data_IF_150702293672
#
_entry.id   IF_150702293672
#
_cell.length_a   1.000
_cell.length_b   1.000
_cell.length_c   1.000
_cell.angle_alpha   90.00
_cell.angle_beta   90.00
_cell.angle_gamma   90.00
#
_symmetry.space_group_name_H-M   'P 1'
#
loop_
_entity.id
_entity.type
_entity.pdbx_description
1 polymer ?
#
# COMPACT_ATOMS: atom_id res chain seq x y z
N UNK A 1 -12.87 -26.51 -7.98
CA UNK A 1 -12.94 -25.03 -8.17
C UNK A 1 -11.44 -24.88 -8.50
N UNK A 2 -11.50 -24.71 -10.15
CA UNK A 2 -10.00 -24.20 -10.63
C UNK A 2 -10.23 -22.74 -10.29
N UNK A 3 -9.12 -22.07 -9.64
CA UNK A 3 -8.89 -20.94 -9.44
C UNK A 3 -7.49 -20.47 -11.00
N UNK A 4 -8.37 -19.66 -11.72
CA UNK A 4 -7.44 -19.05 -12.65
C UNK A 4 -6.63 -17.78 -12.51
N UNK A 5 -5.28 -18.55 -11.83
CA UNK A 5 -4.72 -17.25 -10.97
C UNK A 5 -4.10 -16.61 -12.45
N UNK A 6 -4.62 -15.44 -12.79
CA UNK A 6 -4.27 -14.52 -13.26
C UNK A 6 -2.89 -13.78 -13.25
N UNK A 7 -1.88 -14.15 -13.45
CA UNK A 7 -0.36 -13.67 -13.40
C UNK A 7 -0.13 -12.74 -14.17
N UNK A 8 0.37 -11.67 -13.86
CA UNK A 8 0.84 -10.70 -14.99
C UNK A 8 2.44 -10.99 -14.94
N UNK A 9 2.71 -10.20 -16.25
CA UNK A 9 4.23 -10.19 -16.38
C UNK A 9 4.23 -8.85 -16.65
N UNK A 10 5.59 -8.35 -15.57
CA UNK A 10 5.72 -6.74 -15.53
C UNK A 10 7.38 -7.01 -16.37
N UNK A 11 7.34 -5.66 -17.13
CA UNK A 11 8.91 -5.83 -17.61
C UNK A 11 9.71 -4.52 -16.37
N UNK A 12 11.11 -4.92 -16.14
CA UNK A 12 12.09 -4.33 -15.82
C UNK A 12 12.42 -2.64 -16.80
N UNK A 13 12.23 -1.14 -16.25
CA UNK A 13 13.04 -0.47 -16.52
C UNK A 13 14.66 -0.53 -16.94
N UNK A 14 15.45 0.74 -17.41
CA UNK A 14 16.44 0.81 -17.14
C UNK A 14 17.06 0.81 -16.18
N UNK A 15 16.45 1.01 -15.36
CA UNK A 15 17.01 1.09 -13.88
C UNK A 15 16.63 -0.18 -13.22
N UNK A 16 16.38 -1.22 -13.95
CA UNK A 16 16.05 -2.55 -12.88
C UNK A 16 14.88 -2.51 -12.23
N UNK A 17 14.04 -1.41 -12.65
CA UNK A 17 12.92 -0.98 -11.51
C UNK A 17 11.45 -2.16 -12.42
N UNK A 18 10.54 -2.68 -11.73
CA UNK A 18 9.40 -3.40 -12.55
C UNK A 18 7.98 -2.24 -12.57
N UNK A 19 7.71 -2.19 -13.89
CA UNK A 19 6.75 -0.60 -14.10
C UNK A 19 5.35 -1.48 -14.34
N UNK A 20 4.94 -0.78 -13.62
CA UNK A 20 3.10 -1.54 -13.98
C UNK A 20 2.40 -0.47 -15.16
N UNK A 21 2.15 -1.26 -15.59
CA UNK A 21 0.93 -0.66 -16.86
C UNK A 21 -0.05 0.27 -16.14
N UNK A 22 -0.47 1.36 -16.34
CA UNK A 22 -1.73 2.05 -16.00
C UNK A 22 -3.15 1.30 -15.76
N UNK A 23 -3.17 0.06 -16.94
CA UNK A 23 -4.48 -0.36 -17.88
C UNK A 23 -4.58 -1.69 -16.66
N UNK A 24 -3.03 -2.39 -16.01
CA UNK A 24 -3.28 -3.30 -15.10
C UNK A 24 -4.41 -2.97 -13.85
N UNK A 25 -4.56 -2.01 -13.92
CA UNK A 25 -5.51 -1.14 -12.45
C UNK A 25 -6.86 -1.95 -12.63
N UNK A 26 -7.95 -1.72 -11.89
CA UNK A 26 -9.42 -2.06 -12.18
C UNK A 26 -9.83 -0.89 -11.11
N UNK A 27 -8.76 -0.46 -10.41
CA UNK A 27 -9.20 0.94 -9.59
C UNK A 27 -8.95 2.28 -10.54
N UNK A 28 -9.84 3.05 -10.75
CA UNK A 28 -9.63 4.38 -11.52
C UNK A 28 -10.17 6.03 -10.87
N UNK A 29 -10.76 5.60 -9.44
CA UNK A 29 -11.47 6.37 -9.18
C UNK A 29 -10.43 7.49 -8.78
N UNK A 30 -10.31 8.96 -8.08
CA UNK A 30 -10.04 10.05 -7.66
C UNK A 30 -10.11 10.31 -6.51
N UNK A 31 -9.97 10.76 -5.38
CA UNK A 31 -10.73 10.91 -4.06
C UNK A 31 -11.81 12.37 -4.28
N UNK A 32 -12.85 12.02 -3.84
CA UNK A 32 -13.86 13.21 -3.56
C UNK A 32 -14.08 13.89 -2.57
N UNK A 33 -14.21 14.62 -2.37
CA UNK A 33 -14.68 15.79 -1.16
C UNK A 33 -15.55 14.70 -0.07
N UNK A 34 -16.19 13.85 -0.21
CA UNK A 34 -16.81 13.14 0.85
C UNK A 34 -15.23 12.19 1.16
N UNK A 35 -14.72 11.32 0.52
CA UNK A 35 -13.40 10.59 1.02
C UNK A 35 -12.36 10.97 1.64
N UNK A 36 -12.00 12.45 1.53
CA UNK A 36 -11.47 13.15 1.82
C UNK A 36 -11.46 13.77 3.35
N UNK A 37 -12.98 13.55 4.00
CA UNK A 37 -13.22 13.10 5.20
C UNK A 37 -12.87 12.26 5.80
N UNK A 38 -12.75 11.41 5.58
CA UNK A 38 -12.54 9.84 5.89
C UNK A 38 -11.12 9.94 6.14
N UNK A 39 -10.47 9.65 4.89
CA UNK A 39 -8.94 9.27 4.52
C UNK A 39 -7.83 10.87 4.78
N UNK A 40 -7.20 10.87 5.58
CA UNK A 40 -6.08 12.52 5.60
C UNK A 40 -5.04 11.97 4.54
N UNK A 41 -4.72 12.44 3.18
CA UNK A 41 -3.87 12.72 2.47
C UNK A 41 -2.83 13.41 2.40
N UNK A 42 -2.99 14.17 3.37
CA UNK A 42 -1.67 14.69 4.23
C UNK A 42 -0.72 14.41 5.43
N UNK A 43 -1.09 13.28 5.83
CA UNK A 43 -0.69 12.50 6.66
C UNK A 43 -0.10 10.65 6.12
N UNK A 44 0.92 10.40 6.87
CA UNK A 44 1.26 9.41 7.50
C UNK A 44 0.48 7.97 7.86
N UNK A 45 0.27 6.89 7.71
CA UNK A 45 -0.40 6.12 8.63
C UNK A 45 0.79 5.09 8.83
N UNK A 46 1.39 4.65 10.08
CA UNK A 46 2.48 4.10 10.89
C UNK A 46 1.52 2.76 11.16
N UNK A 47 2.74 1.62 10.83
CA UNK A 47 1.60 0.01 10.95
C UNK A 47 1.89 0.24 12.78
N UNK A 48 0.89 -0.77 13.44
CA UNK A 48 0.84 -1.00 14.58
C UNK A 48 1.49 -2.47 15.01
N UNK A 49 2.47 -2.75 15.40
CA UNK A 49 2.96 -4.07 15.79
C UNK A 49 2.55 -4.64 17.23
N UNK A 50 2.57 -5.36 17.13
CA UNK A 50 2.00 -6.12 18.45
C UNK A 50 3.24 -6.43 19.39
N UNK A 51 2.98 -6.08 20.62
CA UNK A 51 3.93 -6.07 21.61
C UNK A 51 5.08 -7.08 21.44
N UNK A 52 4.77 -8.08 21.31
CA UNK A 52 5.75 -9.06 20.91
C UNK A 52 6.78 -8.92 20.03
N UNK A 53 6.19 -8.39 18.81
CA UNK A 53 7.56 -7.83 18.01
C UNK A 53 8.58 -7.82 18.44
N UNK A 54 9.90 -7.92 17.51
CA UNK A 54 11.05 -7.92 18.01
C UNK A 54 11.52 -6.67 18.11
N UNK A 55 12.96 -6.24 18.16
CA UNK A 55 13.26 -4.58 18.51
C UNK A 55 13.59 -4.06 17.04
N UNK A 56 14.09 -5.11 16.19
CA UNK A 56 14.19 -4.73 14.85
C UNK A 56 13.40 -4.74 13.84
N UNK A 57 11.84 -5.29 13.98
CA UNK A 57 10.17 -4.79 13.43
C UNK A 57 10.08 -3.63 13.84
N UNK A 58 10.06 -3.15 15.51
CA UNK A 58 9.63 -2.12 15.98
C UNK A 58 10.63 -0.66 15.27
N UNK A 59 11.65 -1.23 15.09
CA UNK A 59 12.77 0.26 14.79
C UNK A 59 12.03 0.20 13.24
N UNK A 60 11.46 -0.53 12.49
CA UNK A 60 11.16 -0.24 10.93
C UNK A 60 9.67 -0.76 10.98
N UNK A 61 8.63 -0.56 11.13
CA UNK A 61 7.19 -0.41 10.81
C UNK A 61 7.37 -0.08 9.32
N UNK A 62 5.89 -0.96 9.07
CA UNK A 62 4.95 -0.27 7.72
C UNK A 62 4.89 1.23 8.07
N UNK A 63 4.65 1.55 6.58
CA UNK A 63 3.99 2.91 6.76
C UNK A 63 3.46 2.86 4.93
N UNK A 64 1.67 3.94 5.45
CA UNK A 64 1.24 3.73 4.17
C UNK A 64 1.13 5.47 3.95
N UNK A 65 0.93 6.28 2.58
CA UNK A 65 0.51 6.90 2.52
C UNK A 65 -0.71 7.45 1.28
N UNK A 66 -1.42 7.84 1.44
CA UNK A 66 -2.66 8.39 0.37
C UNK A 66 -2.61 9.04 -0.10
N UNK A 67 -2.57 8.87 -1.30
CA UNK A 67 -2.89 10.40 -2.61
C UNK A 67 -3.99 10.69 -3.24
N UNK A 68 -4.33 11.88 -3.11
CA UNK A 68 -5.79 12.42 -4.04
C UNK A 68 -6.00 12.08 -5.46
N UNK A 69 -5.25 11.41 -5.94
CA UNK A 69 -5.30 10.61 -7.26
C UNK A 69 -5.60 9.11 -7.38
N UNK A 70 -6.49 8.54 -5.89
CA UNK A 70 -6.57 7.38 -5.67
C UNK A 70 -5.04 6.31 -5.76
N UNK A 71 -3.68 7.01 -5.93
CA UNK A 71 -2.57 6.01 -5.46
C UNK A 71 -2.38 6.05 -3.85
N UNK A 72 -1.99 4.70 -3.83
CA UNK A 72 -1.26 4.55 -2.30
C UNK A 72 0.27 4.77 -2.34
N UNK A 73 0.94 4.77 -1.35
CA UNK A 73 2.66 4.37 -1.19
C UNK A 73 2.40 3.32 0.14
N UNK A 74 3.20 2.53 0.02
CA UNK A 74 3.43 1.33 0.97
C UNK A 74 5.06 0.51 1.50
N UNK A 75 5.65 1.16 2.12
CA UNK A 75 7.15 0.96 2.12
C UNK A 75 7.23 0.88 4.24
N UNK A 76 8.34 0.41 4.24
CA UNK A 76 8.93 0.36 5.49
C UNK A 76 9.96 1.82 5.99
N UNK A 77 9.55 2.16 7.28
CA UNK A 77 10.59 3.32 8.07
C UNK A 77 12.03 3.51 7.53
N UNK A 78 12.64 2.69 7.17
CA UNK A 78 13.67 2.44 7.13
C UNK A 78 14.03 2.96 5.27
N UNK A 79 13.32 2.28 4.79
CA UNK A 79 13.61 2.92 3.29
C UNK A 79 12.70 3.76 2.80
N UNK A 80 11.70 4.75 4.16
CA UNK A 80 11.17 5.87 3.65
C UNK A 80 12.23 7.24 3.10
N UNK A 81 13.15 7.69 2.71
CA UNK A 81 14.13 8.06 1.80
C UNK A 81 13.89 7.76 0.50
N UNK A 82 13.53 6.23 0.16
CA UNK A 82 13.96 6.23 -1.16
C UNK A 82 12.17 6.17 -1.82
N UNK A 83 12.80 7.08 -3.22
CA UNK A 83 11.88 7.48 -4.08
C UNK A 83 11.54 6.36 -4.88
N UNK A 84 10.03 5.96 -5.00
CA UNK A 84 9.91 4.44 -6.42
C UNK A 84 8.95 5.94 -7.34
N UNK A 85 8.84 5.48 -8.37
CA UNK A 85 7.76 5.85 -9.27
C UNK A 85 6.71 5.39 -9.26
N UNK A 86 5.50 6.34 -9.04
CA UNK A 86 4.09 5.96 -9.22
C UNK A 86 3.58 4.50 -10.09
N UNK A 87 4.51 4.57 -10.72
CA UNK A 87 4.18 3.33 -11.70
C UNK A 87 5.21 1.85 -10.96
N UNK A 88 5.93 1.96 -10.23
CA UNK A 88 6.82 0.91 -9.86
C UNK A 88 5.92 0.04 -8.82
N UNK A 89 5.97 -1.38 -9.52
CA UNK A 89 5.88 -2.42 -8.17
C UNK A 89 5.91 -2.07 -6.80
N UNK A 90 6.81 -1.69 -6.99
CA UNK A 90 6.88 -1.32 -4.97
C UNK A 90 6.83 -0.13 -4.65
N UNK A 91 5.96 0.79 -5.38
CA UNK A 91 5.72 1.97 -5.06
C UNK A 91 4.48 1.78 -3.74
N UNK A 92 3.87 0.61 -4.51
CA UNK A 92 2.79 0.12 -3.66
C UNK A 92 1.31 0.16 -4.48
N UNK A 93 0.12 0.78 -4.86
CA UNK A 93 -0.94 0.81 -5.77
C UNK A 93 -1.87 1.43 -5.79
N UNK A 94 -3.17 1.57 -6.04
CA UNK A 94 -4.44 2.22 -6.02
C UNK A 94 -5.63 1.80 -4.97
N UNK A 95 -6.12 2.44 -4.15
CA UNK A 95 -7.47 2.47 -3.45
C UNK A 95 -8.74 2.98 -3.80
N UNK A 96 -9.52 2.34 -3.27
CA UNK A 96 -11.18 3.38 -3.62
C UNK A 96 -11.73 3.21 -2.26
N UNK A 97 -12.50 4.08 -1.95
CA UNK A 97 -13.51 4.22 -0.50
C UNK A 97 -14.79 4.14 -1.05
N UNK A 98 -15.44 3.26 -0.12
CA UNK A 98 -16.48 3.05 -0.25
C UNK A 98 -17.42 3.37 1.26
N UNK A 99 -17.59 4.49 1.29
CA UNK A 99 -17.68 4.76 3.06
C UNK A 99 -16.64 4.44 4.12
N UNK A 100 -16.95 3.96 5.05
CA UNK A 100 -15.68 3.60 6.06
C UNK A 100 -14.89 2.53 4.73
N UNK A 101 -15.16 1.65 4.31
CA UNK A 101 -14.36 0.72 3.52
C UNK A 101 -13.32 0.95 2.75
N UNK A 102 -12.48 0.39 2.83
CA UNK A 102 -11.04 0.62 1.97
C UNK A 102 -10.85 -0.53 1.45
N UNK A 103 -10.52 -0.46 -0.21
CA UNK A 103 -10.41 -1.25 -1.24
C UNK A 103 -8.92 -1.02 -1.39
N UNK A 104 -7.91 -2.18 -1.56
CA UNK A 104 -6.29 -1.21 -2.08
C UNK A 104 -6.14 -2.56 -3.25
N UNK A 105 -5.77 -1.94 -3.90
CA UNK A 105 -4.76 -2.98 -5.24
C UNK A 105 -3.47 -2.84 -5.42
N UNK A 106 -3.21 -4.16 -5.32
CA UNK A 106 -1.36 -4.19 -5.33
C UNK A 106 -1.08 -4.90 -6.02
N UNK A 107 0.28 -4.84 -6.41
CA UNK A 107 0.74 -6.38 -7.41
C UNK A 107 2.07 -7.17 -6.89
N UNK A 108 1.82 -8.27 -6.30
CA UNK A 108 2.57 -8.99 -5.45
C UNK A 108 3.52 -9.89 -6.36
N UNK A 109 4.76 -10.04 -6.17
CA UNK A 109 5.43 -11.12 -6.89
C UNK A 109 5.01 -12.83 -6.93
N UNK A 110 4.88 -13.44 -7.88
CA UNK A 110 3.85 -14.92 -7.97
C UNK A 110 4.18 -15.58 -7.15
N UNK A 111 6.04 -15.64 -7.45
CA UNK A 111 7.42 -16.28 -6.84
C UNK A 111 8.44 -16.35 -6.12
N UNK A 112 8.63 -16.12 -5.28
CA UNK A 112 9.90 -15.33 -4.49
C UNK A 112 10.25 -13.99 -4.85
N UNK A 113 11.55 -13.37 -4.12
CA UNK A 113 11.71 -11.84 -4.56
C UNK A 113 11.92 -11.18 -6.15
N UNK A 114 12.10 -12.23 -6.94
CA UNK A 114 13.00 -12.43 -7.64
C UNK A 114 12.38 -13.02 -9.24
N UNK A 115 11.22 -12.41 -9.24
CA UNK A 115 10.29 -12.69 -10.64
C UNK A 115 9.56 -11.67 -11.68
N UNK A 116 9.43 -11.82 -13.09
CA UNK A 116 8.85 -10.68 -13.32
C UNK A 116 7.04 -11.28 -13.12
N UNK A 117 6.58 -12.09 -13.10
CA UNK A 117 5.38 -12.12 -12.68
C UNK A 117 4.74 -12.04 -11.28
N UNK A 118 3.47 -11.12 -11.47
CA UNK A 118 3.15 -11.15 -10.13
C UNK A 118 1.64 -10.91 -10.35
N UNK A 119 1.52 -11.32 -9.02
CA UNK A 119 -0.44 -11.36 -8.96
C UNK A 119 -1.15 -10.22 -8.26
N UNK A 120 -1.86 -9.86 -9.09
CA UNK A 120 -3.16 -8.63 -8.68
C UNK A 120 -3.79 -9.16 -7.48
N UNK A 121 -3.36 -8.41 -6.42
CA UNK A 121 -4.09 -8.51 -5.23
C UNK A 121 -5.21 -7.78 -4.64
N UNK A 122 -6.91 -7.58 -4.29
CA UNK A 122 -7.35 -7.08 -3.90
C UNK A 122 -7.32 -7.43 -2.54
N UNK A 123 -7.11 -6.43 -1.67
CA UNK A 123 -7.32 -6.34 -0.14
C UNK A 123 -8.43 -5.37 0.54
N UNK A 124 -8.89 -5.90 1.29
CA UNK A 124 -10.11 -4.88 2.27
C UNK A 124 -10.06 -4.61 3.22
N UNK A 125 -10.11 -3.42 4.01
CA UNK A 125 -10.21 -2.98 5.07
C UNK A 125 -10.95 -2.08 5.65
N UNK A 126 -10.96 -1.21 6.91
CA UNK A 126 -11.62 -0.22 7.02
C UNK A 126 -11.03 1.21 8.08
N UNK A 127 -11.62 1.79 7.56
CA UNK A 127 -11.15 3.23 8.49
C UNK A 127 -11.95 3.73 9.31
N UNK A 128 -11.36 3.67 10.40
CA UNK A 128 -11.73 4.27 11.51
C UNK A 128 -11.51 5.58 12.56
N UNK A 129 -11.85 6.53 12.03
CA UNK A 129 -10.71 7.96 12.76
C UNK A 129 -9.52 8.13 11.89
N UNK A 130 -8.51 7.94 12.74
CA UNK A 130 -7.39 7.68 12.97
C UNK A 130 -7.00 6.12 13.00
N UNK A 131 -7.65 5.24 12.58
CA UNK A 131 -7.15 3.74 12.13
C UNK A 131 -7.57 3.79 10.71
N UNK A 132 -6.72 2.36 10.41
CA UNK A 132 -6.98 1.66 9.11
C UNK A 132 -6.21 0.55 9.09
N UNK A 133 -7.18 -0.20 9.07
CA UNK A 133 -7.27 -2.08 9.65
C UNK A 133 -7.75 -2.43 8.17
N UNK A 134 -6.30 -3.28 7.74
CA UNK A 134 -6.42 -3.52 6.22
C UNK A 134 -6.05 -5.57 6.52
N UNK A 135 -7.10 -6.58 5.97
CA UNK A 135 -6.35 -7.75 5.90
C UNK A 135 -5.83 -7.81 4.41
N UNK A 136 -4.48 -8.42 4.89
CA UNK A 136 -3.22 -8.06 3.52
C UNK A 136 -3.43 -9.83 3.37
N UNK A 137 -3.71 -10.73 2.52
CA UNK A 137 -3.61 -12.29 2.57
C UNK A 137 -4.80 -12.22 3.76
N UNK A 138 -4.01 -13.04 4.88
CA UNK A 138 -4.51 -14.06 5.94
C UNK A 138 -4.28 -12.74 7.31
N UNK A 139 -3.30 -11.99 7.44
CA UNK A 139 -2.92 -11.10 8.34
C UNK A 139 -3.38 -9.38 8.12
N UNK A 140 -3.94 -9.21 9.70
CA UNK A 140 -4.74 -8.10 9.82
C UNK A 140 -3.25 -6.87 10.11
N UNK A 141 -3.37 -6.06 9.57
CA UNK A 141 -2.20 -4.75 9.87
C UNK A 141 -3.03 -3.61 10.32
N UNK A 142 -2.93 -3.19 11.23
CA UNK A 142 -3.62 -2.25 11.73
C UNK A 142 -2.46 -0.80 11.63
N UNK A 143 -2.45 0.28 11.10
CA UNK A 143 -2.11 1.41 10.88
C UNK A 143 -2.51 2.47 11.79
N UNK A 144 -2.18 3.37 12.05
CA UNK A 144 -2.94 4.70 13.19
C UNK A 144 -1.96 5.76 12.30
N UNK A 145 -2.72 7.07 11.63
CA UNK A 145 -2.28 8.19 11.20
C UNK A 145 -1.38 8.72 12.26
N UNK A 146 -0.36 9.73 11.40
CA UNK A 146 0.19 10.24 12.08
C UNK A 146 0.66 11.39 11.48
N UNK A 147 1.35 12.42 12.17
CA UNK A 147 1.86 13.49 11.06
C UNK A 147 3.46 12.89 10.60
N UNK A 148 3.97 14.08 9.84
CA UNK A 148 5.30 13.55 9.57
C UNK A 148 6.25 13.47 10.42
N UNK A 149 6.43 14.58 10.98
CA UNK A 149 7.16 15.32 12.27
C UNK A 149 7.06 14.57 13.24
N UNK A 150 5.81 14.05 13.74
CA UNK A 150 5.97 12.71 14.61
C UNK A 150 6.50 11.79 14.67
N UNK A 151 6.69 11.12 12.98
CA UNK A 151 7.63 10.02 12.89
C UNK A 151 9.00 10.13 12.59
N UNK A 152 9.26 10.93 12.34
CA UNK A 152 10.76 11.13 11.58
C UNK A 152 11.65 12.88 12.27
N UNK A 153 10.38 13.45 13.11
CA UNK A 153 11.39 14.29 13.84
C UNK A 153 11.84 15.63 13.08
N UNK A 154 11.62 15.96 12.46
CA UNK A 154 11.85 17.40 11.33
C UNK A 154 10.64 18.02 11.17
#
# INVERSE_FOLDING_TARGET
>A
MESCFNYYYIKEDEDKERILNPGLFSFNQKMSLENSKIIDTTCLYLQLLPYNSSISEKENPGIMIFHNDGTYESRSKKYFNISYKKSSVYYGGKFILDGNTLKIQSFYPSSGGKTNYFDRVICQGKINNDTVVIKIFNHNRVFLKKRYEDVFGK
#
